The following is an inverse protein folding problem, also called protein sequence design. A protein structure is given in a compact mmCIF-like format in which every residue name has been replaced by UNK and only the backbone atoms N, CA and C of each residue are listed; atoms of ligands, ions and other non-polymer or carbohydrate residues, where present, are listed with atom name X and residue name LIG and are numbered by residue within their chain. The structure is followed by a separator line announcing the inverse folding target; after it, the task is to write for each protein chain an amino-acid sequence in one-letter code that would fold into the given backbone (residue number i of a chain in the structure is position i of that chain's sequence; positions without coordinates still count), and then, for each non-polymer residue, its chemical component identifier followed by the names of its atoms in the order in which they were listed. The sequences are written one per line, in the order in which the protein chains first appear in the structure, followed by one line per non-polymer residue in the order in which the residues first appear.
data_IF_007308593294
#
_entry.id   IF_007308593294
#
_cell.length_a   1.000
_cell.length_b   1.000
_cell.length_c   1.000
_cell.angle_alpha   90.00
_cell.angle_beta   90.00
_cell.angle_gamma   90.00
#
_symmetry.space_group_name_H-M   'P 1'
#
loop_
_entity.id
_entity.type
_entity.pdbx_description
1 polymer ?
#
# COMPACT_ATOMS: atom_id res chain seq x y z
N UNK A 1 1.51 -1.90 -25.72
CA UNK A 1 0.98 -0.86 -24.53
C UNK A 1 1.57 -1.48 -23.59
N UNK A 2 2.68 -0.51 -22.98
CA UNK A 2 2.86 -1.36 -21.25
C UNK A 2 2.04 -0.74 -20.40
N UNK A 3 1.26 -1.55 -19.44
CA UNK A 3 0.29 -1.22 -18.99
C UNK A 3 1.46 0.10 -17.52
N UNK A 4 1.09 1.06 -17.18
CA UNK A 4 1.65 1.79 -16.45
C UNK A 4 0.60 1.61 -15.23
N UNK A 5 1.43 0.92 -13.98
CA UNK A 5 0.91 0.36 -12.59
C UNK A 5 0.68 1.60 -11.67
N UNK A 6 1.61 2.95 -12.32
CA UNK A 6 1.44 4.15 -11.57
C UNK A 6 0.37 4.80 -10.80
N UNK A 7 -0.70 4.11 -11.16
CA UNK A 7 -2.09 4.88 -10.85
C UNK A 7 -3.02 4.05 -9.80
N UNK A 8 -3.41 4.23 -8.77
CA UNK A 8 -4.66 3.67 -8.32
C UNK A 8 -5.83 3.65 -8.96
N UNK A 9 -6.24 2.44 -9.04
CA UNK A 9 -7.57 2.40 -9.86
C UNK A 9 -8.88 3.07 -9.33
N UNK A 10 -9.75 3.97 -10.50
CA UNK A 10 -10.75 4.34 -9.77
C UNK A 10 -11.66 3.77 -8.76
N UNK A 11 -11.41 2.01 -8.98
CA UNK A 11 -12.61 1.45 -7.94
C UNK A 11 -11.69 0.69 -6.70
N UNK A 12 -10.29 1.22 -6.82
CA UNK A 12 -10.23 0.84 -5.60
C UNK A 12 -10.82 1.12 -4.14
N UNK A 13 -11.03 0.85 -3.23
CA UNK A 13 -12.02 1.04 -1.87
C UNK A 13 -11.28 0.35 -0.78
N UNK A 14 -10.58 1.17 -0.24
CA UNK A 14 -9.71 0.36 1.26
C UNK A 14 -10.98 0.56 2.50
N UNK A 15 -11.54 -0.56 2.85
CA UNK A 15 -12.21 -0.77 3.71
C UNK A 15 -14.07 -0.10 3.52
N UNK A 16 -13.94 0.09 2.35
CA UNK A 16 -15.15 0.44 1.19
C UNK A 16 -15.19 1.73 1.08
N UNK A 17 -14.18 2.61 1.64
CA UNK A 17 -14.05 4.35 1.29
C UNK A 17 -12.97 4.36 -0.35
N UNK A 18 -13.71 5.26 -0.74
CA UNK A 18 -13.12 5.61 -1.99
C UNK A 18 -11.62 6.47 -1.70
N UNK A 19 -10.48 5.90 -2.03
CA UNK A 19 -9.16 7.21 -2.17
C UNK A 19 -8.44 7.10 -3.49
N UNK A 20 -8.46 8.59 -3.46
CA UNK A 20 -7.58 9.18 -4.08
C UNK A 20 -5.53 8.54 -3.96
N UNK A 21 -4.54 8.77 -5.34
CA UNK A 21 -3.59 8.38 -5.13
C UNK A 21 -3.33 9.15 -3.50
N UNK A 22 -3.11 10.53 -3.48
CA UNK A 22 -2.92 11.84 -2.64
C UNK A 22 -3.72 11.09 -1.32
N UNK A 23 -4.93 11.12 -1.32
CA UNK A 23 -5.78 10.96 -0.08
C UNK A 23 -5.21 9.35 0.61
N UNK A 24 -4.99 8.34 -0.36
CA UNK A 24 -4.34 7.03 0.20
C UNK A 24 -3.33 6.99 0.90
N UNK A 25 -2.24 8.02 0.00
CA UNK A 25 -1.10 8.40 0.78
C UNK A 25 -0.75 8.81 2.48
N UNK A 26 -1.69 9.84 2.25
CA UNK A 26 -1.99 10.23 4.18
C UNK A 26 -2.39 9.46 4.60
N UNK A 27 -3.40 9.05 4.26
CA UNK A 27 -4.30 7.75 5.22
C UNK A 27 -3.45 6.04 5.58
N UNK A 28 -2.23 5.97 4.23
CA UNK A 28 -1.44 5.40 4.59
C UNK A 28 -0.12 5.51 5.53
N UNK A 29 0.36 6.97 5.60
CA UNK A 29 0.93 7.51 6.42
C UNK A 29 0.15 7.47 7.96
N UNK A 30 -0.61 7.80 8.14
CA UNK A 30 -1.55 7.84 9.34
C UNK A 30 -1.48 6.51 10.00
N UNK A 31 -1.78 5.38 9.06
CA UNK A 31 -1.72 4.13 9.61
C UNK A 31 -0.01 3.33 9.92
N UNK A 32 0.58 3.79 9.18
CA UNK A 32 2.05 3.43 9.92
C UNK A 32 2.33 4.09 11.15
N UNK A 33 1.87 5.48 11.34
CA UNK A 33 1.94 5.96 12.65
C UNK A 33 1.63 4.93 13.53
N UNK A 34 0.42 4.53 13.20
CA UNK A 34 -0.18 3.91 14.71
C UNK A 34 0.12 3.03 15.61
N UNK A 35 -0.20 2.86 16.81
CA UNK A 35 0.32 1.70 17.74
C UNK A 35 -0.38 0.28 17.35
N UNK A 36 -1.12 0.12 16.54
CA UNK A 36 -1.68 -1.05 16.58
C UNK A 36 -0.74 -1.85 15.14
N UNK A 37 -0.07 -2.85 15.57
CA UNK A 37 0.88 -3.59 14.71
C UNK A 37 0.08 -3.76 13.10
N UNK A 38 -1.10 -4.41 13.12
CA UNK A 38 -2.14 -4.57 11.88
C UNK A 38 -2.08 -3.35 11.00
N UNK A 39 -2.42 -2.31 11.81
CA UNK A 39 -2.70 -0.98 10.98
C UNK A 39 -1.40 -0.71 10.25
N UNK A 40 -0.03 -0.85 11.27
CA UNK A 40 1.38 -0.42 10.96
C UNK A 40 1.89 -1.10 9.95
N UNK A 41 1.68 -2.23 10.06
CA UNK A 41 1.60 -3.18 8.67
C UNK A 41 1.18 -2.99 7.27
N UNK A 42 0.23 -2.65 7.34
CA UNK A 42 -1.04 -1.97 6.24
C UNK A 42 -0.37 -0.40 6.18
N UNK A 43 -0.65 0.15 6.80
CA UNK A 43 0.14 1.72 6.23
C UNK A 43 1.51 1.55 5.63
N UNK A 44 2.96 0.96 5.87
CA UNK A 44 4.16 0.15 5.55
C UNK A 44 3.67 -0.24 4.05
N UNK A 45 2.99 -1.06 3.95
CA UNK A 45 2.60 -2.30 3.02
C UNK A 45 2.38 -0.47 1.52
N UNK A 46 0.95 -0.21 2.24
CA UNK A 46 0.44 0.80 1.25
C UNK A 46 1.47 2.42 0.69
N UNK A 47 2.43 2.18 1.93
CA UNK A 47 3.38 3.41 1.47
C UNK A 47 4.26 3.13 0.35
N UNK A 48 4.59 1.75 0.52
CA UNK A 48 5.43 1.07 -0.20
C UNK A 48 4.73 0.91 -1.81
N UNK A 49 3.78 0.37 -1.47
CA UNK A 49 2.73 0.52 -2.46
C UNK A 49 2.34 1.66 -3.68
N UNK A 50 2.50 2.99 -2.90
CA UNK A 50 2.44 4.24 -3.32
C UNK A 50 3.65 5.06 -3.71
N UNK A 51 4.09 4.03 -3.30
CA UNK A 51 6.28 4.55 -3.56
C UNK A 51 6.50 4.37 -5.10
N UNK A 52 7.01 5.24 -5.93
CA UNK A 52 7.38 5.27 -7.13
C UNK A 52 8.67 4.53 -7.38
N UNK A 53 9.04 4.04 -6.26
CA UNK A 53 10.33 3.13 -6.30
C UNK A 53 10.17 1.61 -6.92
N UNK A 54 10.94 0.90 -8.02
CA UNK A 54 10.51 0.10 -8.90
C UNK A 54 11.26 -1.25 -7.88
N UNK A 55 11.21 -1.15 -6.85
CA UNK A 55 11.70 -2.43 -6.22
C UNK A 55 11.05 -2.39 -5.19
N UNK A 56 10.65 -3.63 -4.27
CA UNK A 56 9.94 -4.08 -3.06
C UNK A 56 10.54 -4.70 -2.76
N UNK A 57 11.26 -5.06 -1.09
CA UNK A 57 12.21 -5.96 -0.72
C UNK A 57 10.97 -6.65 0.11
N UNK A 58 10.46 -7.70 -0.23
CA UNK A 58 9.69 -8.43 0.40
C UNK A 58 9.76 -9.71 0.90
N UNK A 59 10.02 -10.09 2.37
CA UNK A 59 10.40 -11.12 3.22
C UNK A 59 9.75 -12.38 3.01
N UNK A 60 9.96 -13.41 2.12
CA UNK A 60 8.96 -14.15 1.76
C UNK A 60 9.69 -15.26 2.70
N UNK A 61 8.55 -15.86 4.13
CA UNK A 61 8.80 -17.25 4.72
C UNK A 61 8.77 -18.21 4.17
N UNK A 62 9.92 -19.00 3.13
CA UNK A 62 9.48 -20.00 2.42
C UNK A 62 8.93 -21.21 3.30
N UNK A 63 7.51 -21.52 3.22
CA UNK A 63 6.96 -22.79 3.44
C UNK A 63 6.86 -23.33 2.06
N UNK A 64 7.72 -23.29 0.81
CA UNK A 64 7.30 -24.38 -0.01
C UNK A 64 7.19 -25.42 0.82
N UNK A 65 6.64 -26.81 0.70
CA UNK A 65 6.88 -28.05 1.46
C UNK A 65 7.51 -29.13 0.29
#
# INVERSE_FOLDING_TARGET
MIPNYKSVHNQFKLNGQHYTFATLKEQANSLANESESYKNDIGLFLMDWLNDELTLTVTTSGSTG
#
